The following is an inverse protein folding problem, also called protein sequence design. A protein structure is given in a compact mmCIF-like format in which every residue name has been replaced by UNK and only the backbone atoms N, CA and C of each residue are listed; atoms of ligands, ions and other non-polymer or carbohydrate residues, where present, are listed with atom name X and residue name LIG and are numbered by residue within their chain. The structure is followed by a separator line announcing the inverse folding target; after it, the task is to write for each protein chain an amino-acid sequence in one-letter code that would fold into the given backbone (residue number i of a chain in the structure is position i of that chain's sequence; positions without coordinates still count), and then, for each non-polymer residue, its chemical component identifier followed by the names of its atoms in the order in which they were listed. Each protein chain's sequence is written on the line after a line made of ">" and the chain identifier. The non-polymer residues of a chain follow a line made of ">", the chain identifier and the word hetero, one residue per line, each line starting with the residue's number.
data_IF_736540807416
#
_entry.id   IF_736540807416
#
_cell.length_a   1.000
_cell.length_b   1.000
_cell.length_c   1.000
_cell.angle_alpha   90.00
_cell.angle_beta   90.00
_cell.angle_gamma   90.00
#
_symmetry.space_group_name_H-M   'P 1'
#
loop_
_entity.id
_entity.type
_entity.pdbx_description
1 polymer ?
#
# COMPACT_ATOMS: atom_id res chain seq x y z
N UNK A 1 -47.51 21.71 7.86
CA UNK A 1 -46.79 22.59 9.38
C UNK A 1 -46.86 23.73 9.62
N UNK A 2 -47.71 24.33 10.50
CA UNK A 2 -48.02 24.18 11.87
C UNK A 2 -48.82 24.44 12.58
N UNK A 3 -50.20 23.44 12.45
CA UNK A 3 -51.14 23.83 13.19
C UNK A 3 -50.76 23.96 14.85
N UNK A 4 -49.37 23.97 15.65
CA UNK A 4 -49.20 23.97 16.17
C UNK A 4 -48.56 24.64 16.76
N UNK A 5 -48.13 25.74 16.05
CA UNK A 5 -47.63 27.26 15.83
C UNK A 5 -48.65 27.94 16.49
N UNK A 6 -49.99 27.51 15.94
CA UNK A 6 -51.46 28.90 16.12
C UNK A 6 -51.51 28.38 17.49
N UNK A 7 -51.75 26.91 18.25
CA UNK A 7 -52.52 26.38 19.22
C UNK A 7 -51.09 27.37 20.30
N UNK A 8 -50.19 26.76 20.18
CA UNK A 8 -48.96 27.77 21.59
C UNK A 8 -49.15 28.95 21.35
N UNK A 9 -49.76 29.76 20.16
CA UNK A 9 -49.74 31.50 20.18
C UNK A 9 -51.24 31.70 20.97
N UNK A 10 -52.11 30.67 21.23
CA UNK A 10 -53.46 30.99 22.21
C UNK A 10 -52.86 30.45 23.29
N UNK A 11 -52.06 29.52 23.25
CA UNK A 11 -52.10 29.41 25.09
C UNK A 11 -51.17 30.51 25.84
N UNK A 12 -50.41 31.00 24.70
CA UNK A 12 -49.70 32.18 25.66
C UNK A 12 -50.52 33.28 25.67
N UNK A 13 -51.48 33.66 24.73
CA UNK A 13 -52.55 35.00 25.38
C UNK A 13 -53.49 34.66 26.68
N UNK A 14 -53.72 33.20 26.78
CA UNK A 14 -54.41 32.88 28.05
C UNK A 14 -53.70 33.02 29.36
N UNK A 15 -52.34 32.74 29.56
CA UNK A 15 -51.16 33.06 30.28
C UNK A 15 -51.11 34.57 31.04
N UNK A 16 -51.31 35.53 30.62
CA UNK A 16 -51.41 36.63 30.67
C UNK A 16 -49.61 37.21 30.50
N UNK A 17 -49.18 36.71 29.96
CA UNK A 17 -47.57 37.28 29.43
C UNK A 17 -47.39 38.24 28.24
N UNK A 18 -46.95 39.71 28.92
CA UNK A 18 -46.80 40.55 27.72
C UNK A 18 -45.34 40.08 27.72
N UNK A 19 -45.12 40.78 26.18
CA UNK A 19 -43.70 40.45 25.54
C UNK A 19 -42.78 41.40 25.99
N UNK A 20 -41.73 41.43 26.29
CA UNK A 20 -40.59 42.46 27.06
C UNK A 20 -40.30 43.53 25.55
N UNK A 21 -39.98 44.89 26.57
CA UNK A 21 -39.75 45.54 25.43
C UNK A 21 -38.77 45.63 24.81
N UNK A 22 -37.92 46.72 23.79
CA UNK A 22 -37.15 46.25 23.27
C UNK A 22 -35.59 47.44 23.45
N UNK A 23 -35.02 45.93 24.43
CA UNK A 23 -33.52 47.08 24.24
C UNK A 23 -32.89 48.03 23.42
N UNK A 24 -32.40 48.88 24.16
CA UNK A 24 -31.63 50.13 23.51
C UNK A 24 -30.37 49.28 22.44
N UNK A 25 -29.98 49.98 21.38
CA UNK A 25 -29.20 49.20 20.46
C UNK A 25 -27.69 49.66 21.15
N UNK A 26 -26.98 48.99 21.12
CA UNK A 26 -25.31 49.52 21.72
C UNK A 26 -24.85 50.29 20.30
N UNK A 27 -24.15 51.16 20.96
CA UNK A 27 -23.00 52.20 19.76
C UNK A 27 -21.90 51.12 19.33
N UNK A 28 -21.49 50.99 18.08
CA UNK A 28 -19.97 50.43 18.18
C UNK A 28 -18.75 50.70 18.55
N UNK A 29 -18.63 49.95 19.76
CA UNK A 29 -17.05 50.05 20.33
C UNK A 29 -15.69 49.92 19.09
N UNK A 30 -15.18 50.98 19.15
CA UNK A 30 -13.44 50.55 18.13
C UNK A 30 -13.17 49.44 18.15
N UNK A 31 -12.90 48.64 17.24
CA UNK A 31 -12.31 47.55 16.95
C UNK A 31 -11.25 47.11 18.23
N UNK A 32 -11.12 46.89 19.20
CA UNK A 32 -9.95 45.72 19.62
C UNK A 32 -9.03 45.34 18.79
N UNK A 33 -7.23 45.43 18.39
CA UNK A 33 -6.82 44.69 17.89
C UNK A 33 -6.38 43.71 18.64
N UNK A 34 -6.93 42.14 18.23
CA UNK A 34 -6.35 40.84 19.03
C UNK A 34 -5.11 41.30 18.50
N UNK A 35 -4.00 40.73 19.62
CA UNK A 35 -2.49 40.76 19.65
C UNK A 35 -2.27 39.26 18.95
N UNK A 36 -1.84 39.16 17.49
CA UNK A 36 -1.43 37.80 16.83
C UNK A 36 -0.76 37.04 18.25
N UNK A 37 -1.51 35.82 18.23
CA UNK A 37 -0.61 34.69 18.62
C UNK A 37 0.53 34.34 18.30
N UNK A 38 1.37 34.33 18.90
CA UNK A 38 2.92 33.74 18.70
C UNK A 38 2.53 33.01 18.11
N UNK A 39 3.90 32.32 17.43
CA UNK A 39 4.07 31.72 15.96
C UNK A 39 3.73 30.02 16.85
N UNK A 40 3.97 29.81 17.97
CA UNK A 40 4.92 28.93 18.35
C UNK A 40 2.98 27.67 19.21
N UNK A 41 2.38 28.91 19.22
CA UNK A 41 0.88 28.31 19.36
C UNK A 41 -0.30 27.87 18.02
N UNK A 42 0.17 28.67 17.30
CA UNK A 42 -0.18 28.10 15.64
C UNK A 42 0.01 27.27 14.81
N UNK A 43 1.23 26.95 15.35
CA UNK A 43 1.44 25.63 14.72
C UNK A 43 0.94 24.26 15.59
N UNK A 44 0.87 24.67 17.19
CA UNK A 44 0.66 23.51 17.80
C UNK A 44 -1.32 23.41 17.75
N UNK A 45 -1.89 24.27 16.79
CA UNK A 45 -3.40 24.48 16.23
C UNK A 45 -3.45 23.57 14.88
N UNK A 46 -2.71 23.05 14.38
CA UNK A 46 -2.62 22.49 12.56
C UNK A 46 -3.05 23.65 11.87
N UNK A 47 -3.28 25.27 12.14
CA UNK A 47 -3.42 26.21 11.35
C UNK A 47 -2.39 26.55 10.50
N UNK A 48 -2.46 26.21 9.01
CA UNK A 48 -2.20 26.33 7.60
C UNK A 48 -2.21 27.58 7.30
N UNK A 49 -0.79 28.41 7.37
CA UNK A 49 -1.22 29.78 6.71
C UNK A 49 -0.86 29.04 5.09
N UNK A 50 -2.10 30.32 4.66
CA UNK A 50 -2.35 30.32 3.36
C UNK A 50 -1.02 30.98 2.79
N UNK A 51 -0.23 29.90 2.29
CA UNK A 51 0.90 30.07 1.13
C UNK A 51 -0.18 30.88 -0.22
N UNK A 52 0.40 31.80 -0.43
CA UNK A 52 -0.40 32.22 -1.92
C UNK A 52 -0.06 31.51 -2.74
N UNK A 53 -0.83 30.74 -3.64
CA UNK A 53 -0.95 30.18 -4.31
C UNK A 53 0.04 30.36 -5.52
N UNK A 54 0.87 29.50 -6.08
CA UNK A 54 1.55 29.20 -7.78
C UNK A 54 0.39 28.95 -8.39
N UNK A 55 0.10 29.67 -9.78
CA UNK A 55 -0.92 28.98 -10.81
C UNK A 55 -0.68 27.61 -10.95
N UNK A 56 -1.81 26.37 -11.14
CA UNK A 56 -2.07 25.41 -11.23
C UNK A 56 -1.24 25.34 -12.09
N UNK A 57 0.48 24.31 -11.86
CA UNK A 57 0.68 23.74 -13.29
C UNK A 57 0.12 22.92 -14.11
N UNK A 58 -0.37 23.16 -15.29
CA UNK A 58 -1.22 22.24 -15.94
C UNK A 58 0.04 21.45 -16.09
N UNK A 59 -0.97 19.96 -15.62
CA UNK A 59 -0.70 18.48 -15.87
C UNK A 59 0.24 18.40 -17.13
N UNK A 60 1.62 17.68 -17.07
CA UNK A 60 1.69 17.69 -18.21
C UNK A 60 1.32 15.88 -19.21
N UNK A 61 0.88 15.96 -20.17
CA UNK A 61 0.55 14.70 -20.02
C UNK A 61 1.82 13.95 -20.49
N UNK A 62 0.96 13.23 -19.46
CA UNK A 62 2.76 12.16 -19.58
C UNK A 62 2.49 11.10 -20.79
N UNK A 63 3.14 11.16 -21.66
CA UNK A 63 2.88 9.87 -22.23
C UNK A 63 3.23 8.58 -21.70
N UNK A 64 2.11 7.84 -21.82
CA UNK A 64 2.20 6.02 -21.33
C UNK A 64 3.00 5.47 -21.99
N UNK A 65 3.86 5.35 -23.04
CA UNK A 65 5.15 4.85 -23.28
C UNK A 65 6.35 5.62 -22.48
N UNK A 66 6.50 6.60 -21.57
CA UNK A 66 7.56 6.39 -20.97
C UNK A 66 7.47 5.96 -19.74
N UNK A 67 6.42 5.22 -19.60
CA UNK A 67 6.08 4.55 -18.29
C UNK A 67 6.59 2.70 -18.45
N UNK A 68 6.77 2.36 -17.34
CA UNK A 68 7.14 0.85 -16.69
C UNK A 68 5.56 -0.03 -17.74
N UNK A 69 6.08 -1.28 -18.72
CA UNK A 69 4.87 -1.57 -19.09
C UNK A 69 3.86 -0.93 -20.00
N UNK A 70 2.52 -1.48 -20.31
CA UNK A 70 1.62 -1.12 -21.13
C UNK A 70 0.47 -0.62 -20.30
N UNK A 71 -0.57 0.20 -20.50
CA UNK A 71 -1.18 1.09 -20.38
C UNK A 71 -3.23 -0.05 -20.43
N UNK A 72 -3.50 -0.97 -19.26
CA UNK A 72 -4.66 -1.65 -19.32
C UNK A 72 -5.99 -0.85 -19.25
N UNK A 73 -5.90 0.20 -18.54
CA UNK A 73 -6.73 0.72 -18.37
C UNK A 73 -6.42 2.09 -17.56
N UNK A 74 -7.27 3.30 -17.98
CA UNK A 74 -7.50 4.40 -17.04
C UNK A 74 -6.09 4.56 -15.93
N UNK A 75 -5.51 5.31 -15.81
CA UNK A 75 -4.32 5.47 -14.82
C UNK A 75 -3.75 4.20 -14.21
N UNK A 76 -3.69 2.81 -14.97
CA UNK A 76 -3.45 1.55 -14.51
C UNK A 76 -2.01 1.12 -15.88
N UNK A 77 -1.09 1.13 -15.52
CA UNK A 77 0.07 0.23 -16.06
C UNK A 77 0.58 -1.44 -15.52
N UNK A 78 -0.09 -2.22 -16.81
CA UNK A 78 0.79 -3.40 -16.46
C UNK A 78 2.14 -3.78 -17.05
N UNK A 79 3.23 -4.02 -16.20
CA UNK A 79 4.55 -4.69 -16.64
C UNK A 79 4.37 -6.41 -16.25
N UNK A 80 4.77 -6.58 -17.95
CA UNK A 80 4.91 -8.29 -17.44
C UNK A 80 6.28 -8.62 -17.99
N UNK A 81 6.96 -9.27 -17.03
CA UNK A 81 8.64 -9.77 -17.75
C UNK A 81 8.26 -11.18 -17.17
N UNK A 82 9.19 -12.38 -18.35
CA UNK A 82 9.17 -13.47 -18.08
C UNK A 82 10.98 -13.35 -18.00
N UNK A 83 11.57 -14.49 -17.46
CA UNK A 83 12.52 -14.98 -17.58
C UNK A 83 13.28 -16.35 -16.99
N UNK A 84 14.43 -16.46 -17.94
CA UNK A 84 15.20 -17.67 -17.03
C UNK A 84 15.44 -17.53 -15.12
N UNK A 85 15.01 -18.44 -14.66
CA UNK A 85 15.35 -18.93 -13.65
C UNK A 85 15.41 -20.43 -13.00
N UNK A 86 15.48 -20.55 -11.70
CA UNK A 86 15.07 -22.04 -11.16
C UNK A 86 14.28 -22.41 -11.54
N UNK A 87 13.76 -23.94 -11.99
CA UNK A 87 12.92 -24.43 -11.90
C UNK A 87 11.86 -24.50 -10.76
N UNK A 88 10.43 -24.34 -10.26
CA UNK A 88 9.77 -24.68 -9.29
C UNK A 88 10.31 -25.68 -7.98
N UNK A 89 10.63 -25.18 -7.14
CA UNK A 89 10.88 -26.57 -6.19
C UNK A 89 9.51 -27.47 -6.85
N UNK A 90 9.87 -28.74 -6.58
CA UNK A 90 9.22 -29.83 -5.92
C UNK A 90 7.94 -29.63 -4.93
N UNK A 91 6.83 -30.18 -4.69
CA UNK A 91 6.32 -30.17 -3.80
C UNK A 91 6.76 -30.65 -2.61
N UNK A 92 6.80 -29.45 -1.79
CA UNK A 92 6.85 -29.66 -0.54
C UNK A 92 5.82 -29.17 0.98
N UNK A 93 6.56 -29.98 2.32
CA UNK A 93 6.27 -30.20 3.49
C UNK A 93 6.11 -28.66 3.86
N UNK A 94 5.18 -27.42 3.90
CA UNK A 94 5.79 -25.88 4.64
C UNK A 94 5.25 -26.24 6.11
N UNK A 95 5.96 -26.90 6.67
CA UNK A 95 6.42 -27.26 8.26
C UNK A 95 7.30 -25.98 8.95
N UNK A 96 8.45 -25.92 8.29
CA UNK A 96 8.91 -24.75 8.40
C UNK A 96 8.30 -23.60 8.17
N UNK A 97 7.04 -22.68 7.83
CA UNK A 97 6.00 -21.75 7.84
C UNK A 97 4.70 -22.37 8.94
N UNK A 98 4.74 -23.27 9.33
CA UNK A 98 3.92 -23.37 10.22
C UNK A 98 2.23 -23.71 9.70
N UNK A 99 2.76 -24.35 8.48
CA UNK A 99 1.53 -25.02 7.47
C UNK A 99 1.65 -26.37 7.52
N UNK A 100 0.96 -27.13 8.41
CA UNK A 100 1.16 -28.70 7.91
C UNK A 100 0.22 -29.03 6.90
N UNK A 101 1.04 -28.75 6.04
CA UNK A 101 0.40 -29.31 4.30
C UNK A 101 1.62 -29.42 3.15
N UNK A 102 1.07 -30.15 2.01
CA UNK A 102 2.73 -30.23 1.42
C UNK A 102 1.55 -29.73 0.30
N UNK A 103 2.45 -28.53 -0.15
CA UNK A 103 2.20 -27.77 -1.08
C UNK A 103 2.57 -27.75 -2.57
N UNK A 104 1.44 -28.15 -3.80
CA UNK A 104 2.18 -27.95 -4.88
C UNK A 104 2.57 -26.52 -5.26
N UNK A 105 3.21 -26.74 -5.76
CA UNK A 105 4.29 -25.38 -6.47
C UNK A 105 3.76 -25.37 -7.59
N UNK A 106 2.40 -25.21 -7.95
CA UNK A 106 2.04 -24.48 -8.93
C UNK A 106 0.59 -23.90 -8.30
N UNK A 107 0.57 -24.21 -6.76
CA UNK A 107 0.04 -22.95 -6.63
C UNK A 107 0.66 -21.63 -5.44
N UNK A 108 1.34 -21.94 -5.62
CA UNK A 108 2.67 -20.51 -4.89
C UNK A 108 1.69 -19.21 -5.87
N UNK A 109 1.68 -18.19 -5.33
CA UNK A 109 1.34 -16.86 -5.81
C UNK A 109 2.44 -15.68 -5.13
N UNK A 110 3.48 -15.77 -5.25
CA UNK A 110 4.31 -14.79 -4.99
C UNK A 110 4.14 -13.41 -5.31
N UNK A 111 3.67 -12.40 -4.00
CA UNK A 111 3.34 -11.26 -4.07
C UNK A 111 4.44 -10.13 -3.03
N UNK A 112 4.43 -9.23 -3.37
CA UNK A 112 5.01 -7.64 -2.79
C UNK A 112 4.30 -6.45 -3.11
N UNK A 113 4.62 -5.31 -2.57
CA UNK A 113 3.91 -4.21 -2.46
C UNK A 113 4.35 -3.10 -2.53
N UNK A 114 4.38 -1.82 -3.36
CA UNK A 114 5.19 -0.46 -3.06
C UNK A 114 4.02 0.34 -2.55
N UNK A 115 4.17 0.99 -1.75
CA UNK A 115 3.28 1.66 -0.90
C UNK A 115 3.87 3.19 -0.77
N UNK A 116 2.30 4.21 -0.23
CA UNK A 116 2.49 5.47 -0.18
C UNK A 116 3.43 6.14 0.96
N UNK A 117 3.69 5.30 1.96
CA UNK A 117 4.05 5.18 3.41
C UNK A 117 4.27 3.91 4.29
N UNK A 118 4.89 3.98 5.48
CA UNK A 118 5.50 2.62 6.06
C UNK A 118 4.53 2.60 7.40
N UNK A 119 4.03 3.22 7.44
CA UNK A 119 3.10 3.30 9.21
C UNK A 119 1.93 3.06 9.13
N UNK A 120 1.48 2.25 8.00
CA UNK A 120 0.18 1.64 8.21
C UNK A 120 -0.74 2.47 8.21
N UNK A 121 -2.39 2.51 8.06
CA UNK A 121 -3.54 3.21 7.75
C UNK A 121 -3.94 3.12 6.81
N UNK A 122 -5.51 4.23 6.81
CA UNK A 122 -6.25 4.12 5.58
C UNK A 122 -5.62 4.74 4.97
N UNK A 123 -5.33 5.95 5.00
CA UNK A 123 -4.19 6.23 4.04
C UNK A 123 -3.31 6.22 3.10
N UNK A 124 -2.77 4.64 3.30
CA UNK A 124 -1.31 4.18 3.09
C UNK A 124 -2.39 3.72 1.84
N UNK A 125 -1.49 3.34 0.60
CA UNK A 125 -2.14 2.27 -0.58
C UNK A 125 -0.79 2.08 -1.47
N UNK A 126 -0.91 0.85 -1.94
CA UNK A 126 -0.30 0.33 -2.88
C UNK A 126 -0.28 1.07 -4.09
N UNK A 127 0.93 1.60 -4.54
CA UNK A 127 1.25 2.04 -5.96
C UNK A 127 1.16 1.09 -6.86
N UNK A 128 2.32 0.03 -6.38
CA UNK A 128 2.38 -1.26 -7.38
C UNK A 128 2.02 -2.16 -6.66
N UNK A 129 1.53 -3.23 -7.44
CA UNK A 129 1.57 -4.58 -6.92
C UNK A 129 2.47 -5.69 -7.67
N UNK A 130 3.13 -6.24 -7.36
CA UNK A 130 4.29 -7.35 -8.41
C UNK A 130 3.78 -8.41 -7.58
N UNK A 131 3.66 -9.49 -8.73
CA UNK A 131 3.41 -10.82 -8.36
C UNK A 131 3.90 -11.84 -9.16
N UNK A 132 4.65 -12.54 -8.64
CA UNK A 132 5.51 -13.94 -9.03
C UNK A 132 5.20 -15.41 -9.25
N UNK A 133 4.91 -15.84 -10.24
CA UNK A 133 4.87 -17.36 -10.44
C UNK A 133 5.19 -17.81 -11.21
N UNK A 134 5.54 -19.50 -11.34
CA UNK A 134 6.42 -19.88 -12.59
C UNK A 134 5.20 -20.48 -13.05
N UNK A 135 5.97 -20.22 -14.63
CA UNK A 135 4.50 -20.22 -16.08
C UNK A 135 5.28 -20.67 -17.04
N UNK A 136 4.80 -21.97 -17.50
CA UNK A 136 5.51 -22.44 -19.10
C UNK A 136 7.10 -22.67 -18.44
N UNK A 137 7.63 -23.02 -17.74
CA UNK A 137 8.84 -23.22 -17.76
C UNK A 137 10.07 -22.15 -17.17
N UNK A 138 9.08 -20.87 -16.90
CA UNK A 138 9.91 -19.77 -16.70
C UNK A 138 9.49 -19.17 -15.50
N UNK A 139 10.06 -17.90 -14.79
CA UNK A 139 9.28 -17.18 -13.49
C UNK A 139 8.84 -15.74 -14.31
N UNK A 140 7.45 -15.90 -14.28
CA UNK A 140 6.94 -14.93 -14.73
C UNK A 140 6.65 -13.79 -13.81
N UNK A 141 6.80 -12.76 -13.99
CA UNK A 141 6.87 -11.33 -13.00
C UNK A 141 5.79 -10.47 -13.63
N UNK A 142 4.45 -10.48 -12.97
CA UNK A 142 3.38 -9.31 -13.01
C UNK A 142 3.46 -8.11 -12.01
N UNK A 143 3.38 -6.94 -12.61
CA UNK A 143 3.45 -5.80 -11.66
C UNK A 143 2.22 -4.60 -12.73
N UNK A 144 1.69 -4.46 -11.62
CA UNK A 144 0.70 -3.06 -11.77
C UNK A 144 0.78 -2.04 -11.05
N UNK A 145 0.84 -0.51 -11.75
CA UNK A 145 1.12 0.30 -11.27
C UNK A 145 0.68 1.15 -11.62
N UNK A 146 -0.46 2.08 -10.68
CA UNK A 146 -1.37 3.16 -10.86
C UNK A 146 -0.42 4.26 -11.15
N UNK A 147 -0.95 4.77 -12.19
CA UNK A 147 -0.70 6.42 -12.26
C UNK A 147 -1.41 7.69 -12.07
N UNK A 148 -2.28 7.30 -11.29
CA UNK A 148 -2.81 8.28 -10.81
C UNK A 148 -4.12 7.52 -9.56
N UNK A 149 -4.80 8.20 -8.44
CA UNK A 149 -5.30 7.38 -7.71
C UNK A 149 -6.84 6.80 -8.29
N UNK A 150 -7.00 7.20 -9.03
CA UNK A 150 -7.86 6.72 -9.80
C UNK A 150 -7.84 5.38 -10.24
N UNK A 151 -6.73 5.07 -10.77
CA UNK A 151 -6.84 3.51 -11.18
C UNK A 151 -6.54 2.56 -9.99
N UNK A 152 -6.77 2.82 -8.55
CA UNK A 152 -6.71 1.75 -7.55
C UNK A 152 -7.76 0.71 -7.71
N UNK A 153 -8.94 1.05 -8.37
CA UNK A 153 -10.28 0.26 -8.87
C UNK A 153 -9.56 -0.49 -9.62
N UNK A 154 -9.31 -0.05 -10.80
CA UNK A 154 -8.48 -1.34 -11.60
C UNK A 154 -7.36 -2.14 -11.39
N UNK A 155 -6.83 -1.59 -10.73
CA UNK A 155 -5.76 -2.44 -9.77
C UNK A 155 -6.03 -3.67 -9.01
N UNK A 156 -6.83 -3.34 -8.23
CA UNK A 156 -7.73 -4.17 -7.54
C UNK A 156 -8.57 -5.38 -8.09
N UNK A 157 -9.06 -4.73 -9.19
CA UNK A 157 -9.85 -5.25 -9.94
C UNK A 157 -8.93 -6.64 -10.75
N UNK A 158 -7.86 -5.92 -11.38
CA UNK A 158 -7.29 -6.76 -12.04
C UNK A 158 -6.16 -7.78 -11.04
N UNK A 159 -6.00 -7.42 -9.96
CA UNK A 159 -5.41 -8.27 -9.35
C UNK A 159 -5.74 -9.11 -8.18
N UNK A 160 -6.77 -9.14 -8.28
CA UNK A 160 -8.34 -10.44 -8.11
C UNK A 160 -8.37 -11.07 -9.00
N UNK A 161 -8.43 -11.24 -10.47
CA UNK A 161 -8.43 -12.39 -11.30
C UNK A 161 -6.83 -13.07 -11.59
N UNK A 162 -5.90 -12.24 -10.84
CA UNK A 162 -5.06 -13.70 -11.04
C UNK A 162 -4.77 -14.22 -10.06
N UNK A 163 -5.89 -14.16 -8.68
CA UNK A 163 -5.54 -15.09 -7.75
C UNK A 163 -6.74 -17.10 -8.06
N UNK A 164 -6.67 -17.69 -7.98
CA UNK A 164 -7.13 -18.68 -7.99
C UNK A 164 -7.44 -18.83 -6.02
N UNK A 165 -8.72 -19.69 -5.88
CA UNK A 165 -8.94 -20.31 -4.77
C UNK A 165 -8.42 -21.39 -3.88
N UNK A 166 -7.42 -21.72 -4.60
CA UNK A 166 -6.67 -22.93 -3.64
C UNK A 166 -5.41 -21.98 -3.92
N UNK A 167 -5.18 -20.65 -3.98
CA UNK A 167 -3.53 -20.17 -4.36
C UNK A 167 -2.85 -20.27 -2.53
N UNK A 168 -1.63 -20.40 -2.86
CA UNK A 168 -1.02 -20.46 -1.67
C UNK A 168 0.08 -18.98 -1.78
N UNK A 169 0.30 -18.00 -1.00
CA UNK A 169 0.61 -16.71 -0.55
C UNK A 169 2.22 -16.79 -0.47
N UNK A 170 2.68 -16.40 -1.08
CA UNK A 170 4.41 -16.42 -0.22
C UNK A 170 4.49 -14.67 -0.34
N UNK A 171 5.14 -14.26 0.72
CA UNK A 171 6.00 -12.96 0.73
C UNK A 171 7.18 -12.99 1.98
N UNK A 172 7.51 -11.72 2.48
CA UNK A 172 8.49 -11.08 3.18
C UNK A 172 7.83 -10.26 3.82
N UNK A 173 7.58 -10.68 5.45
CA UNK A 173 6.70 -9.78 5.95
C UNK A 173 5.44 -9.36 5.91
N UNK A 174 4.42 -9.76 4.89
CA UNK A 174 3.15 -9.71 3.89
C UNK A 174 2.08 -9.92 5.04
N UNK A 175 1.90 -10.80 6.27
CA UNK A 175 0.95 -11.33 6.49
C UNK A 175 1.07 -9.98 7.73
N UNK A 176 2.14 -9.43 7.86
CA UNK A 176 1.78 -8.07 8.56
C UNK A 176 1.61 -6.76 8.40
N UNK A 177 1.81 -6.67 6.53
CA UNK A 177 2.14 -5.26 6.02
C UNK A 177 1.24 -5.12 5.01
N UNK A 178 1.30 -5.97 3.76
CA UNK A 178 0.72 -6.01 2.46
C UNK A 178 -0.82 -6.46 2.51
N UNK A 179 -0.90 -7.66 3.04
CA UNK A 179 -2.40 -8.55 2.84
C UNK A 179 -3.00 -7.75 4.26
N UNK A 180 -2.79 -7.01 5.18
CA UNK A 180 -3.74 -6.32 5.57
C UNK A 180 -3.89 -4.79 4.86
N UNK A 181 -2.91 -4.54 4.13
CA UNK A 181 -2.65 -3.27 3.52
C UNK A 181 -4.30 -3.41 2.34
N UNK A 182 -3.27 -4.60 2.03
CA UNK A 182 -4.72 -4.85 0.76
C UNK A 182 -6.04 -5.12 1.13
N UNK A 183 -6.57 -5.91 2.50
CA UNK A 183 -7.52 -6.14 2.86
C UNK A 183 -8.58 -4.62 3.00
N UNK A 184 -7.18 -3.82 3.05
CA UNK A 184 -8.07 -2.68 3.89
C UNK A 184 -8.67 -1.81 2.59
N UNK A 185 -7.80 -1.96 1.23
CA UNK A 185 -8.37 -1.43 -0.06
C UNK A 185 -9.51 -1.99 -0.56
N UNK A 186 -9.37 -3.42 -0.62
CA UNK A 186 -10.25 -3.60 -0.97
C UNK A 186 -12.01 -3.42 -0.14
N UNK A 187 -11.69 -3.23 1.07
CA UNK A 187 -12.93 -3.02 2.15
C UNK A 187 -13.14 -1.54 1.77
N UNK A 188 -12.76 -0.81 1.57
CA UNK A 188 -12.85 0.37 1.10
C UNK A 188 -13.48 1.01 -0.24
N UNK A 189 -13.53 -0.32 -1.34
CA UNK A 189 -13.74 -0.29 -2.80
C UNK A 189 -15.29 -1.21 -2.42
N UNK A 190 -16.01 -1.51 -1.13
CA UNK A 190 -16.83 -2.45 -0.69
C UNK A 190 -16.60 -3.79 -1.40
N UNK A 191 -15.68 -3.96 -1.63
CA UNK A 191 -14.80 -5.41 -2.25
C UNK A 191 -14.85 -6.56 -1.54
N UNK A 192 -15.23 -8.06 -1.09
CA UNK A 192 -14.43 -8.69 -0.90
C UNK A 192 -12.67 -9.18 -0.64
N UNK A 193 -12.44 -9.17 -0.26
CA UNK A 193 -10.87 -9.71 -0.24
C UNK A 193 -10.53 -10.62 -0.68
N UNK A 194 -9.35 -11.09 -2.00
CA UNK A 194 -9.57 -12.44 -2.07
C UNK A 194 -8.20 -13.17 -1.82
N UNK A 195 -7.59 -12.24 -0.94
CA UNK A 195 -6.94 -13.13 0.17
C UNK A 195 -7.04 -13.52 1.05
N UNK A 196 -8.51 -13.54 1.65
CA UNK A 196 -9.02 -14.06 2.73
C UNK A 196 -9.34 -15.85 2.37
N UNK A 197 -8.86 -16.38 3.71
CA UNK A 197 -8.89 -17.25 3.88
C UNK A 197 -7.71 -18.61 3.19
N UNK A 198 -6.94 -17.64 2.78
CA UNK A 198 -5.54 -18.46 1.41
C UNK A 198 -4.71 -19.07 2.58
N UNK A 199 -4.12 -19.93 2.49
CA UNK A 199 -2.49 -20.20 2.58
C UNK A 199 -1.68 -19.20 2.91
N UNK A 200 -0.74 -18.75 3.39
CA UNK A 200 0.38 -17.63 3.12
C UNK A 200 1.83 -18.07 4.15
N UNK A 201 2.71 -18.06 3.21
CA UNK A 201 3.89 -18.54 3.55
C UNK A 201 4.37 -17.12 3.51
N UNK A 202 4.76 -16.57 4.62
CA UNK A 202 5.55 -15.94 5.18
C UNK A 202 6.76 -15.78 5.57
N UNK A 203 8.16 -15.39 4.62
CA UNK A 203 9.41 -16.47 4.70
C UNK A 203 9.81 -15.03 5.98
N UNK A 204 9.91 -14.03 6.18
CA UNK A 204 10.37 -13.24 7.47
C UNK A 204 10.39 -14.26 8.99
N UNK A 205 9.28 -15.39 9.08
CA UNK A 205 9.04 -15.66 10.32
C UNK A 205 9.87 -16.80 10.48
N UNK A 206 10.47 -17.79 9.49
CA UNK A 206 11.37 -18.98 8.98
C UNK A 206 12.49 -18.16 8.87
N UNK A 207 13.10 -17.04 8.28
CA UNK A 207 13.96 -16.91 8.89
C UNK A 207 14.58 -16.05 9.80
N UNK A 208 13.23 -15.35 10.84
CA UNK A 208 13.71 -15.07 12.37
C UNK A 208 14.10 -16.04 13.40
N UNK A 209 13.22 -17.27 12.64
CA UNK A 209 14.00 -18.37 13.90
C UNK A 209 14.89 -18.82 13.17
N UNK A 210 15.54 -18.82 12.50
CA UNK A 210 17.04 -19.67 12.06
C UNK A 210 18.07 -18.41 12.50
N UNK A 211 17.78 -17.58 12.47
CA UNK A 211 19.07 -16.62 12.40
C UNK A 211 18.43 -15.03 13.01
N UNK A 212 18.02 -14.83 14.23
CA UNK A 212 17.92 -14.02 14.77
C UNK A 212 18.86 -13.90 15.34
N UNK A 213 19.37 -12.83 15.85
CA UNK A 213 21.14 -12.93 16.61
C UNK A 213 22.34 -13.73 16.05
N UNK A 214 22.17 -14.23 15.31
CA UNK A 214 23.20 -14.86 13.98
C UNK A 214 23.43 -13.52 12.61
N UNK A 215 22.44 -13.06 12.69
CA UNK A 215 22.58 -11.95 11.37
C UNK A 215 22.72 -10.56 12.00
N UNK A 216 23.07 -9.54 11.00
CA UNK A 216 22.92 -8.60 11.84
C UNK A 216 21.36 -7.72 11.76
N UNK A 217 20.81 -8.62 10.97
CA UNK A 217 19.02 -7.97 10.67
C UNK A 217 18.75 -9.36 9.80
N UNK A 218 17.44 -9.29 9.82
CA UNK A 218 16.40 -10.07 9.09
C UNK A 218 15.53 -9.58 7.81
N UNK A 219 16.12 -8.37 7.48
CA UNK A 219 15.48 -7.71 6.14
C UNK A 219 16.06 -8.38 5.09
N UNK A 220 14.75 -8.55 3.86
CA UNK A 220 15.12 -8.95 2.86
C UNK A 220 16.43 -8.99 2.01
N UNK A 221 16.79 -7.91 2.58
CA UNK A 221 18.50 -7.37 1.55
C UNK A 221 19.61 -8.42 2.71
N UNK A 222 19.32 -8.48 3.54
CA UNK A 222 20.36 -9.30 4.66
C UNK A 222 19.96 -10.98 4.01
N UNK A 223 18.61 -11.65 3.75
CA UNK A 223 18.38 -12.72 3.46
C UNK A 223 18.94 -12.82 1.84
N UNK A 224 19.31 -12.08 1.30
CA UNK A 224 19.69 -12.81 -0.12
C UNK A 224 21.01 -12.53 -0.20
N UNK A 225 21.51 -11.68 0.62
CA UNK A 225 23.12 -11.75 0.36
C UNK A 225 23.51 -13.08 1.55
N UNK A 226 23.03 -13.24 2.45
CA UNK A 226 23.07 -14.94 3.42
C UNK A 226 22.94 -15.79 2.76
N UNK A 227 21.48 -16.37 1.93
CA UNK A 227 20.91 -16.78 1.43
C UNK A 227 21.16 -17.29 0.24
N UNK A 228 20.96 -16.08 -0.74
CA UNK A 228 21.08 -16.59 -2.22
C UNK A 228 22.65 -15.80 -2.49
N UNK A 229 23.60 -15.14 -2.20
CA UNK A 229 24.69 -15.10 -2.30
C UNK A 229 24.22 -13.77 -3.59
N UNK A 230 23.63 -13.01 -3.40
CA UNK A 230 23.36 -11.61 -3.97
C UNK A 230 23.56 -10.59 -3.34
N UNK A 231 24.39 -9.47 -4.11
CA UNK A 231 25.18 -8.48 -3.45
C UNK A 231 24.07 -7.22 -4.14
N UNK A 232 23.02 -6.78 -3.86
CA UNK A 232 22.39 -5.63 -4.67
C UNK A 232 23.57 -4.24 -4.92
N UNK A 233 23.81 -4.10 -6.29
CA UNK A 233 24.51 -3.33 -6.79
C UNK A 233 23.46 -1.72 -6.86
N UNK A 234 24.04 -0.37 -6.23
CA UNK A 234 22.78 0.33 -6.56
C UNK A 234 21.46 0.41 -6.58
N UNK A 235 20.87 -0.15 -5.19
CA UNK A 235 19.33 -0.05 -4.79
C UNK A 235 18.84 1.58 -4.65
N UNK A 236 17.73 1.97 -5.55
CA UNK A 236 17.17 3.15 -4.83
C UNK A 236 16.72 2.34 -3.49
N UNK A 237 17.04 3.05 -2.35
CA UNK A 237 16.43 2.67 -0.97
C UNK A 237 15.12 2.51 -1.35
N UNK A 238 14.58 1.58 -0.49
CA UNK A 238 12.36 1.12 -0.55
C UNK A 238 12.23 2.47 0.03
N UNK A 239 12.70 2.95 0.53
CA UNK A 239 12.10 4.47 1.46
C UNK A 239 11.75 5.75 0.31
N UNK A 240 12.40 5.59 -0.65
CA UNK A 240 12.24 6.35 -1.65
C UNK A 240 11.18 5.73 -2.70
N UNK A 241 10.49 4.45 -3.09
CA UNK A 241 9.57 4.63 -3.78
C UNK A 241 8.12 5.23 -3.73
N UNK A 242 8.37 5.47 -2.45
CA UNK A 242 6.98 6.84 -2.71
C UNK A 242 6.98 7.53 -2.57
N UNK A 243 8.53 8.64 -2.41
CA UNK A 243 9.04 9.96 -3.10
C UNK A 243 9.17 9.84 -4.70
N UNK A 244 9.18 8.76 -5.31
CA UNK A 244 9.32 8.25 -6.96
C UNK A 244 8.04 8.59 -7.04
N UNK A 245 6.97 7.86 -6.62
CA UNK A 245 5.79 8.07 -7.21
C UNK A 245 4.91 9.30 -6.91
N UNK A 246 5.18 10.15 -5.84
CA UNK A 246 4.63 11.61 -5.64
C UNK A 246 5.06 12.16 -6.70
N UNK A 247 6.90 12.18 -6.81
CA UNK A 247 7.54 12.97 -7.75
C UNK A 247 6.62 13.01 -8.85
N UNK A 248 6.26 11.92 -9.63
CA UNK A 248 5.81 11.45 -11.13
C UNK A 248 4.55 12.13 -10.81
N UNK A 249 3.60 11.91 -9.77
CA UNK A 249 2.22 12.34 -9.87
C UNK A 249 2.71 14.17 -9.97
N UNK A 250 3.62 15.02 -9.35
CA UNK A 250 3.59 16.21 -9.71
C UNK A 250 4.03 16.56 -11.20
N UNK A 251 4.49 16.01 -12.39
CA UNK A 251 4.70 16.29 -13.30
C UNK A 251 6.27 15.62 -12.85
N UNK A 252 6.90 14.99 -12.62
CA UNK A 252 8.59 14.47 -12.22
C UNK A 252 8.59 13.23 -13.69
N UNK A 253 10.23 13.15 -13.54
CA UNK A 253 10.35 12.42 -14.76
C UNK A 253 9.63 10.87 -14.32
N UNK A 254 9.77 10.34 -15.31
CA UNK A 254 9.59 8.31 -15.06
C UNK A 254 10.36 7.45 -14.78
N UNK A 255 11.35 8.15 -15.12
CA UNK A 255 12.91 7.22 -14.82
C UNK A 255 13.00 6.60 -13.45
N UNK A 256 12.97 7.30 -12.17
CA UNK A 256 12.51 6.73 -10.69
C UNK A 256 11.78 5.57 -10.93
N UNK A 257 10.76 5.23 -11.65
CA UNK A 257 9.53 4.51 -11.41
C UNK A 257 9.62 2.95 -11.93
N UNK A 258 10.64 3.19 -13.23
CA UNK A 258 11.44 1.95 -14.00
C UNK A 258 12.49 1.63 -12.97
N UNK A 259 13.23 2.55 -11.94
CA UNK A 259 14.05 1.53 -11.10
C UNK A 259 13.05 1.01 -9.95
N UNK A 260 11.76 1.57 -9.39
CA UNK A 260 10.80 1.17 -8.42
C UNK A 260 10.61 -0.29 -9.01
N UNK A 261 9.93 -0.39 -10.37
CA UNK A 261 9.52 -1.96 -10.86
C UNK A 261 10.97 -2.64 -10.95
N UNK A 262 12.02 -2.48 -11.40
CA UNK A 262 13.24 -3.54 -11.32
C UNK A 262 13.42 -3.90 -9.26
N UNK A 263 13.08 -2.70 -8.75
CA UNK A 263 13.39 -3.30 -7.22
C UNK A 263 12.23 -4.20 -6.69
N UNK A 264 11.14 -3.97 -7.36
CA UNK A 264 9.78 -5.13 -6.49
C UNK A 264 10.17 -6.10 -7.53
N UNK A 265 10.50 -6.49 -8.64
CA UNK A 265 10.99 -7.38 -9.52
C UNK A 265 11.82 -8.43 -8.80
N UNK A 266 13.01 -7.36 -8.59
CA UNK A 266 14.04 -8.46 -7.93
C UNK A 266 13.33 -8.74 -6.47
N UNK A 267 12.76 -8.19 -6.00
CA UNK A 267 12.15 -8.40 -4.54
C UNK A 267 11.27 -9.87 -4.87
N UNK A 268 10.17 -10.18 -5.77
CA UNK A 268 9.90 -11.42 -6.38
C UNK A 268 10.60 -12.49 -6.68
N UNK A 269 11.48 -12.10 -7.44
CA UNK A 269 12.81 -13.27 -7.31
C UNK A 269 13.55 -13.92 -6.50
N UNK A 270 13.58 -12.94 -5.26
CA UNK A 270 14.03 -13.02 -3.66
C UNK A 270 13.30 -13.90 -2.90
N UNK A 271 11.93 -13.85 -3.07
CA UNK A 271 11.05 -14.40 -2.23
C UNK A 271 11.02 -15.87 -3.26
N UNK A 272 11.02 -16.30 -4.16
CA UNK A 272 11.26 -17.73 -4.96
C UNK A 272 12.88 -18.35 -4.29
N UNK A 273 13.39 -17.64 -4.40
CA UNK A 273 15.10 -18.17 -4.33
C UNK A 273 15.05 -19.02 -3.00
N UNK A 274 14.76 -17.57 -2.02
CA UNK A 274 14.74 -17.90 -0.53
C UNK A 274 13.35 -19.40 -0.35
N UNK A 275 12.57 -19.25 -0.54
CA UNK A 275 11.62 -20.31 -0.32
C UNK A 275 11.89 -21.63 -1.27
N UNK A 276 12.92 -21.49 -2.04
CA UNK A 276 13.68 -23.06 -2.92
C UNK A 276 14.39 -23.05 -1.52
N UNK A 277 14.99 -22.38 -0.71
CA UNK A 277 16.32 -22.79 -0.05
C UNK A 277 15.35 -23.60 0.70
N UNK A 278 14.19 -22.87 1.66
CA UNK A 278 13.06 -23.86 2.81
C UNK A 278 12.64 -24.99 2.33
N UNK A 279 12.50 -24.91 1.05
CA UNK A 279 12.39 -26.72 0.41
C UNK A 279 12.90 -27.02 0.04
N UNK A 280 13.83 -27.32 -0.19
CA UNK A 280 14.88 -27.96 -0.74
C UNK A 280 15.76 -28.27 0.21
N UNK A 281 15.56 -27.84 1.79
CA UNK A 281 16.53 -28.42 2.63
C UNK A 281 15.34 -28.67 3.82
N UNK A 282 15.33 -29.89 4.24
CA UNK A 282 14.50 -30.15 6.01
C UNK A 282 15.43 -29.17 6.92
N UNK A 283 14.48 -28.83 7.82
CA UNK A 283 14.80 -27.79 9.04
C UNK A 283 16.54 -28.10 9.49
N UNK A 284 16.65 -29.03 9.57
CA UNK A 284 18.02 -29.89 10.23
C UNK A 284 19.42 -29.22 9.50
N UNK A 285 19.55 -28.97 8.08
CA UNK A 285 20.50 -28.64 7.19
C UNK A 285 20.67 -27.83 7.13
N UNK A 286 20.30 -26.57 6.94
CA UNK A 286 21.04 -24.72 6.83
C UNK A 286 21.35 -24.53 8.49
N UNK A 287 22.20 -24.74 8.86
CA UNK A 287 23.26 -24.69 9.82
C UNK A 287 23.42 -22.64 10.22
N UNK A 288 22.77 -22.21 10.89
CA UNK A 288 23.05 -21.02 11.68
C UNK A 288 24.33 -20.40 10.96
#
# INVERSE_FOLDING_TARGET
>A
MSALADKLRGLRRQAGVLPPAPAPVPTPAPARQRPALPDNIAQLLGIRQRVQGSPPRRKAVVDPASLPGVTIAPGLQLCEARSAWPPAPPAFHAGFARIDEVIDPTRLFLFDTETTGLAGGTGTRAFMIGVGDWHEGGFRERQLLITTLAGEAAMLECFATWLRPDAVLVSYNGKSYDAPLLKTRFRLQQRTCPLEGLAHIDLLHPVRRRWRGAWENCRLATAERKLLQVVREDDLPGSEAPAAWLGFLRGGPTAPLHQVARHNSQDLRSLGGILHRFAAHDDSVMAP
#
